data_IF_506894946618
#
_entry.id   IF_506894946618
#
_cell.length_a   1.000
_cell.length_b   1.000
_cell.length_c   1.000
_cell.angle_alpha   90.00
_cell.angle_beta   90.00
_cell.angle_gamma   90.00
#
_symmetry.space_group_name_H-M   'P 1'
#
loop_
_entity.id
_entity.type
_entity.pdbx_description
1 polymer ?
#
# COMPACT_ATOMS: atom_id res chain seq x y z
N UNK A 1 7.55 71.38 -4.95
CA UNK A 1 7.00 70.27 -4.47
C UNK A 1 7.46 68.76 -4.93
N UNK A 2 8.56 68.89 -5.84
CA UNK A 2 8.54 67.64 -6.47
C UNK A 2 9.38 66.33 -5.85
N UNK A 3 9.54 66.26 -4.17
CA UNK A 3 10.08 65.25 -3.72
C UNK A 3 9.22 64.09 -3.06
N UNK A 4 7.65 64.18 -3.54
CA UNK A 4 6.66 63.30 -3.28
C UNK A 4 6.66 62.02 -4.23
N UNK A 5 7.38 62.63 -5.49
CA UNK A 5 6.84 61.39 -6.99
C UNK A 5 7.98 60.33 -6.57
N UNK A 6 9.89 60.68 -6.33
CA UNK A 6 10.36 60.06 -6.40
C UNK A 6 10.21 58.83 -5.42
N UNK A 7 9.80 58.93 -4.20
CA UNK A 7 9.42 57.86 -2.73
C UNK A 7 7.94 57.70 -3.11
N UNK A 8 7.20 57.16 -4.34
CA UNK A 8 6.46 56.33 -4.16
C UNK A 8 6.90 54.96 -5.50
N UNK A 9 7.15 56.03 -6.23
CA UNK A 9 8.44 55.19 -7.09
C UNK A 9 9.12 54.12 -6.53
N UNK A 10 9.69 54.08 -5.36
CA UNK A 10 11.03 53.76 -4.75
C UNK A 10 9.63 52.91 -3.66
N UNK A 11 8.71 52.66 -3.28
CA UNK A 11 7.95 52.05 -2.48
C UNK A 11 7.34 50.65 -3.16
N UNK A 12 6.87 51.18 -4.65
CA UNK A 12 6.38 50.40 -5.45
C UNK A 12 7.78 49.38 -6.18
N UNK A 13 8.70 49.85 -7.07
CA UNK A 13 9.55 49.25 -7.08
C UNK A 13 10.21 47.99 -5.73
N UNK A 14 10.63 48.33 -4.70
CA UNK A 14 10.76 47.49 -3.30
C UNK A 14 9.61 46.58 -3.19
N UNK A 15 8.33 46.49 -3.55
CA UNK A 15 7.11 45.95 -3.24
C UNK A 15 7.24 44.88 -4.43
N UNK A 16 7.41 45.15 -5.56
CA UNK A 16 7.23 44.27 -6.61
C UNK A 16 8.59 43.12 -6.79
N UNK A 17 9.44 43.90 -6.00
CA UNK A 17 10.53 43.08 -6.11
C UNK A 17 10.62 41.53 -5.07
N UNK A 18 10.19 42.29 -3.35
CA UNK A 18 9.78 41.37 -2.97
C UNK A 18 8.31 40.24 -3.01
N UNK A 19 7.86 40.64 -3.78
CA UNK A 19 6.75 39.69 -3.78
C UNK A 19 7.17 38.97 -5.40
N UNK A 20 8.29 38.82 -6.27
CA UNK A 20 8.70 38.56 -6.63
C UNK A 20 9.90 37.25 -6.59
N UNK A 21 10.45 37.78 -5.77
CA UNK A 21 11.30 37.23 -4.61
C UNK A 21 10.72 35.78 -3.88
N UNK A 22 9.74 36.16 -3.23
CA UNK A 22 8.81 35.69 -2.53
C UNK A 22 8.20 34.46 -3.30
N UNK A 23 7.68 34.97 -4.47
CA UNK A 23 7.00 33.74 -5.45
C UNK A 23 8.00 33.27 -6.13
N UNK A 24 9.60 33.20 -6.37
CA UNK A 24 10.89 32.42 -6.65
C UNK A 24 10.75 31.58 -5.88
N UNK A 25 11.20 32.26 -4.69
CA UNK A 25 11.66 31.11 -3.22
C UNK A 25 10.41 29.95 -3.45
N UNK A 26 9.01 30.30 -2.93
CA UNK A 26 8.46 29.51 -3.22
C UNK A 26 8.04 28.23 -4.23
N UNK A 27 7.82 28.89 -5.37
CA UNK A 27 7.46 28.16 -6.28
C UNK A 27 8.69 27.46 -6.61
N UNK A 28 9.85 27.75 -6.27
CA UNK A 28 11.35 27.21 -6.40
C UNK A 28 11.47 25.94 -5.61
N UNK A 29 10.88 26.07 -3.89
CA UNK A 29 10.93 25.29 -3.40
C UNK A 29 9.67 23.99 -3.13
N UNK A 30 8.25 24.59 -4.05
CA UNK A 30 7.56 23.70 -4.28
C UNK A 30 8.06 22.70 -5.38
N UNK A 31 8.77 23.21 -6.30
CA UNK A 31 9.46 22.75 -7.95
C UNK A 31 10.40 21.31 -7.49
N UNK A 32 11.28 21.91 -6.51
CA UNK A 32 11.99 21.30 -5.50
C UNK A 32 11.23 19.56 -5.14
N UNK A 33 10.47 20.10 -4.43
CA UNK A 33 10.08 18.79 -3.59
C UNK A 33 8.86 17.99 -4.76
N UNK A 34 8.26 18.68 -5.39
CA UNK A 34 7.74 17.83 -6.47
C UNK A 34 8.61 17.38 -7.20
N UNK A 35 9.38 17.61 -7.78
CA UNK A 35 10.87 16.80 -8.55
C UNK A 35 11.62 15.35 -7.43
N UNK A 36 11.53 15.58 -6.19
CA UNK A 36 12.12 14.66 -5.41
C UNK A 36 10.79 13.74 -5.41
N UNK A 37 9.72 13.54 -5.53
CA UNK A 37 8.75 13.18 -5.22
C UNK A 37 8.52 12.32 -6.70
N UNK A 38 9.05 12.39 -7.66
CA UNK A 38 8.69 12.11 -9.13
C UNK A 38 9.82 11.23 -9.20
N UNK A 39 11.07 11.37 -8.91
CA UNK A 39 12.70 10.57 -9.04
C UNK A 39 11.96 9.58 -7.88
N UNK A 40 11.34 9.81 -6.36
CA UNK A 40 11.14 8.39 -5.77
C UNK A 40 9.80 7.34 -6.59
N UNK A 41 8.64 7.90 -7.06
CA UNK A 41 7.98 7.52 -8.19
C UNK A 41 8.72 6.75 -9.27
N UNK A 42 10.16 7.05 -9.74
CA UNK A 42 10.82 6.46 -10.94
C UNK A 42 11.37 5.51 -10.22
N UNK A 43 11.86 5.29 -9.15
CA UNK A 43 12.75 3.96 -8.71
C UNK A 43 11.83 3.16 -7.74
N UNK A 44 10.82 3.21 -7.65
CA UNK A 44 9.51 2.34 -6.78
C UNK A 44 9.07 1.56 -8.77
N UNK A 45 8.97 2.08 -9.74
CA UNK A 45 8.63 2.12 -10.94
C UNK A 45 9.56 0.57 -11.02
N UNK A 46 11.20 1.31 -10.95
CA UNK A 46 12.24 0.63 -11.86
C UNK A 46 12.03 -0.54 -10.49
N UNK A 47 11.95 -0.63 -9.48
CA UNK A 47 12.01 -1.50 -8.46
C UNK A 47 11.14 -2.58 -8.78
N UNK A 48 9.90 -2.25 -9.05
CA UNK A 48 9.14 -3.13 -9.03
C UNK A 48 8.82 -3.82 -10.83
N UNK A 49 9.58 -2.76 -11.93
CA UNK A 49 9.77 -3.72 -12.95
C UNK A 49 10.94 -4.85 -12.46
N UNK A 50 12.38 -4.84 -11.95
CA UNK A 50 12.98 -5.73 -11.54
C UNK A 50 12.36 -6.77 -10.42
N UNK A 51 11.08 -6.58 -10.03
CA UNK A 51 10.75 -7.73 -9.30
C UNK A 51 9.98 -8.68 -10.28
N UNK A 52 9.09 -7.39 -11.21
CA UNK A 52 8.69 -8.31 -11.97
C UNK A 52 9.22 -9.21 -13.12
N UNK A 53 10.46 -8.65 -14.05
CA UNK A 53 11.54 -9.13 -14.51
C UNK A 53 12.21 -10.52 -13.57
N UNK A 54 12.68 -10.23 -12.46
CA UNK A 54 12.82 -11.63 -11.91
C UNK A 54 11.70 -13.25 -11.42
N UNK A 55 10.94 -12.28 -11.04
CA UNK A 55 9.48 -13.35 -10.33
C UNK A 55 8.19 -13.28 -11.13
N UNK A 56 8.23 -12.31 -12.26
CA UNK A 56 7.04 -12.23 -12.86
C UNK A 56 6.04 -11.49 -12.37
N UNK A 57 4.75 -11.33 -12.75
CA UNK A 57 3.32 -10.52 -12.38
C UNK A 57 2.64 -10.97 -11.35
N UNK A 58 2.08 -10.38 -10.09
CA UNK A 58 1.56 -10.75 -9.15
C UNK A 58 0.51 -12.25 -9.77
N UNK A 59 -0.49 -11.68 -10.24
CA UNK A 59 -0.90 -12.39 -11.19
C UNK A 59 -0.56 -14.00 -12.15
N UNK A 60 0.72 -14.04 -12.12
CA UNK A 60 1.42 -14.94 -12.77
C UNK A 60 1.66 -15.89 -11.63
N UNK A 61 1.85 -15.68 -10.62
CA UNK A 61 2.28 -16.36 -9.12
C UNK A 61 1.48 -18.12 -9.53
N UNK A 62 1.97 -18.93 -9.47
CA UNK A 62 1.62 -20.32 -9.21
C UNK A 62 1.86 -20.88 -8.04
N UNK A 63 0.51 -21.09 -6.53
CA UNK A 63 1.14 -21.80 -5.67
C UNK A 63 1.18 -23.16 -5.86
N UNK A 64 1.65 -24.28 -4.61
CA UNK A 64 1.70 -25.61 -5.02
C UNK A 64 0.77 -26.21 -5.22
N UNK A 65 0.73 -27.26 -5.48
CA UNK A 65 -0.49 -27.97 -5.72
C UNK A 65 -1.43 -28.20 -4.70
N UNK A 66 -1.14 -28.52 -3.80
CA UNK A 66 -1.77 -28.65 -2.10
C UNK A 66 -1.92 -27.18 -1.61
N UNK A 67 -1.30 -26.28 -2.59
CA UNK A 67 -1.42 -25.06 -1.92
C UNK A 67 -0.74 -24.68 -0.65
N UNK A 68 0.04 -25.20 0.13
CA UNK A 68 0.95 -25.59 1.35
C UNK A 68 2.13 -25.03 0.91
N UNK A 69 2.82 -23.87 1.75
CA UNK A 69 3.76 -23.25 1.99
C UNK A 69 4.66 -23.91 2.47
N UNK A 70 5.96 -24.43 1.47
CA UNK A 70 7.05 -24.83 2.03
C UNK A 70 7.34 -24.46 3.51
N UNK A 71 8.03 -24.39 4.13
CA UNK A 71 8.54 -24.07 5.82
C UNK A 71 9.62 -22.98 5.51
N UNK A 72 10.69 -23.52 4.39
CA UNK A 72 11.46 -21.98 3.96
C UNK A 72 11.08 -21.15 3.25
N UNK A 73 9.60 -21.39 2.92
CA UNK A 73 9.32 -19.59 1.97
C UNK A 73 8.51 -18.96 2.97
N UNK A 74 7.94 -19.85 4.59
CA UNK A 74 7.29 -18.79 5.59
C UNK A 74 8.35 -18.16 5.90
N UNK A 75 10.09 -19.24 6.45
CA UNK A 75 10.80 -18.18 6.75
C UNK A 75 11.44 -16.95 6.32
N UNK A 76 11.53 -17.05 4.47
CA UNK A 76 11.60 -15.87 3.65
C UNK A 76 10.35 -15.41 4.08
N UNK A 77 8.93 -15.34 3.92
CA UNK A 77 8.27 -14.44 4.18
C UNK A 77 8.11 -13.77 5.52
N UNK A 78 8.50 -14.02 6.62
CA UNK A 78 8.41 -13.62 7.82
C UNK A 78 10.49 -12.83 7.54
N UNK A 79 11.04 -13.01 7.35
CA UNK A 79 12.42 -12.47 7.07
C UNK A 79 12.10 -11.09 6.36
N UNK A 80 11.34 -11.29 5.21
CA UNK A 80 11.11 -9.55 4.52
C UNK A 80 10.08 -9.37 5.53
N UNK A 81 9.28 -9.53 6.17
CA UNK A 81 8.42 -8.99 7.25
C UNK A 81 9.12 -8.49 8.58
N UNK A 82 10.42 -8.73 8.70
CA UNK A 82 10.88 -8.72 9.60
C UNK A 82 12.11 -7.24 9.22
N UNK A 83 12.37 -7.62 8.24
CA UNK A 83 13.46 -6.21 6.96
C UNK A 83 12.50 -5.10 7.60
N UNK A 84 11.52 -5.26 7.29
CA UNK A 84 10.81 -4.14 6.48
C UNK A 84 10.16 -3.68 8.04
N UNK A 85 10.07 -3.91 9.24
CA UNK A 85 9.41 -3.82 10.37
C UNK A 85 9.73 -2.77 10.80
N UNK A 86 11.19 -1.86 10.36
CA UNK A 86 11.24 -0.46 10.48
C UNK A 86 10.57 0.59 9.98
N UNK A 87 10.69 -0.06 8.61
CA UNK A 87 9.55 1.52 7.86
C UNK A 87 8.33 1.25 8.02
N UNK A 88 7.83 0.17 7.83
CA UNK A 88 6.71 -0.44 8.68
C UNK A 88 5.90 0.70 9.66
N UNK A 89 6.84 -0.04 10.89
CA UNK A 89 6.57 1.05 12.30
C UNK A 89 6.76 2.82 12.31
N UNK A 90 7.40 2.99 11.84
CA UNK A 90 8.09 4.50 11.20
C UNK A 90 6.47 5.14 10.52
N UNK A 91 6.32 4.13 9.47
CA UNK A 91 4.73 4.63 8.63
C UNK A 91 3.60 4.53 9.50
N UNK A 92 3.22 3.14 10.21
CA UNK A 92 2.28 3.50 11.53
C UNK A 92 2.00 4.44 12.24
N UNK A 93 3.32 5.11 13.01
CA UNK A 93 3.38 5.86 13.61
C UNK A 93 3.00 7.39 13.22
N UNK A 94 3.52 7.77 12.29
CA UNK A 94 3.05 9.11 11.22
C UNK A 94 1.27 8.80 11.11
N UNK A 95 1.07 7.69 10.57
CA UNK A 95 -0.51 7.40 10.09
C UNK A 95 -1.19 7.60 11.39
N UNK A 96 -0.89 6.54 12.68
CA UNK A 96 -2.07 6.59 13.90
C UNK A 96 -1.60 8.11 14.17
N UNK A 97 -1.15 9.16 14.02
CA UNK A 97 -1.91 10.32 14.76
C UNK A 97 -2.98 10.84 13.82
N UNK A 98 -3.05 10.28 13.07
CA UNK A 98 -4.25 10.74 11.99
C UNK A 98 -5.87 9.88 12.72
N UNK A 99 -5.87 8.52 12.81
CA UNK A 99 -6.99 8.07 13.53
C UNK A 99 -7.49 8.15 14.77
N UNK A 100 -6.91 8.38 15.59
CA UNK A 100 -7.10 8.33 17.06
C UNK A 100 -8.40 9.39 17.80
N UNK A 101 -7.95 10.83 17.09
CA UNK A 101 -9.10 11.51 17.37
C UNK A 101 -10.23 12.64 16.66
N UNK A 102 -11.33 12.01 16.28
CA UNK A 102 -12.10 12.83 15.74
C UNK A 102 -12.42 14.41 16.17
N UNK A 103 -12.27 14.81 17.83
CA UNK A 103 -12.07 16.25 17.98
C UNK A 103 -11.32 16.59 17.55
N UNK A 104 -9.90 16.44 17.66
CA UNK A 104 -8.67 16.71 17.30
C UNK A 104 -8.85 16.97 15.34
N UNK A 105 -9.27 16.07 14.61
CA UNK A 105 -9.36 16.20 13.13
C UNK A 105 -10.73 17.15 12.87
N UNK A 106 -11.52 17.33 13.84
CA UNK A 106 -12.49 18.60 14.02
C UNK A 106 -12.16 19.61 13.65
N UNK A 107 -10.99 20.08 14.92
CA UNK A 107 -10.17 21.35 15.36
C UNK A 107 -9.23 21.84 14.43
N UNK A 108 -8.54 20.92 13.83
CA UNK A 108 -7.51 20.96 12.91
C UNK A 108 -8.11 22.11 11.63
N UNK A 109 -7.48 22.99 11.39
CA UNK A 109 -8.08 23.80 10.07
C UNK A 109 -7.41 22.55 8.90
N UNK A 110 -7.96 23.23 7.88
CA UNK A 110 -7.91 22.52 6.63
C UNK A 110 -6.42 22.72 5.87
N UNK A 111 -5.67 23.88 6.29
CA UNK A 111 -4.73 23.73 5.87
C UNK A 111 -3.30 22.62 6.97
N UNK A 112 -3.82 22.43 8.33
CA UNK A 112 -3.06 21.37 8.61
C UNK A 112 -3.42 19.83 8.38
N UNK A 113 -4.75 20.03 7.68
CA UNK A 113 -5.03 18.45 7.06
C UNK A 113 -4.03 18.39 6.43
N UNK A 114 -4.29 19.46 5.12
CA UNK A 114 -3.41 19.50 3.56
C UNK A 114 -1.83 18.89 4.09
N UNK A 115 -1.32 19.77 5.03
CA UNK A 115 0.21 19.62 5.27
C UNK A 115 0.58 18.28 5.55
N UNK A 116 -0.56 17.32 6.59
CA UNK A 116 -0.19 16.19 6.94
C UNK A 116 -0.61 15.16 5.57
N UNK A 117 -1.28 15.36 4.61
CA UNK A 117 -1.46 14.64 3.68
C UNK A 117 -0.61 14.39 2.85
N UNK A 118 0.53 15.55 2.69
CA UNK A 118 1.69 15.55 2.11
C UNK A 118 2.60 15.36 2.72
N UNK A 119 2.52 14.82 4.17
CA UNK A 119 3.99 14.20 4.72
C UNK A 119 4.00 12.40 4.88
N UNK A 120 2.67 12.19 4.75
CA UNK A 120 2.61 10.59 4.41
C UNK A 120 2.87 10.46 2.96
N UNK A 121 2.67 10.85 1.72
CA UNK A 121 2.60 10.55 0.92
C UNK A 121 4.21 10.17 0.84
N UNK A 122 5.14 11.22 0.46
CA UNK A 122 7.03 10.06 1.07
C UNK A 122 6.99 9.26 1.57
N UNK A 123 6.45 8.99 2.63
CA UNK A 123 6.70 7.51 3.76
C UNK A 123 6.19 6.56 3.16
N UNK A 124 4.96 6.57 2.54
CA UNK A 124 4.59 5.41 1.93
C UNK A 124 5.32 5.40 0.45
N UNK A 125 5.45 6.28 -0.17
CA UNK A 125 6.33 5.95 -1.33
C UNK A 125 7.89 5.44 -0.82
N UNK A 126 8.30 5.61 0.14
CA UNK A 126 9.50 5.07 0.68
C UNK A 126 9.69 3.60 0.85
N UNK A 127 8.20 2.95 2.06
CA UNK A 127 7.94 1.99 2.51
C UNK A 127 7.39 1.33 1.13
N UNK A 128 7.15 1.56 0.49
CA UNK A 128 7.07 0.64 -1.11
C UNK A 128 8.38 0.24 -2.00
N UNK A 129 8.95 1.43 -2.04
CA UNK A 129 10.50 1.43 -2.78
C UNK A 129 11.16 -0.33 -1.47
N UNK A 130 11.09 0.21 -0.53
CA UNK A 130 12.23 -0.49 0.07
C UNK A 130 11.48 -2.34 0.44
N UNK A 131 9.85 -1.92 0.45
CA UNK A 131 9.21 -3.59 0.19
C UNK A 131 9.69 -4.23 -0.99
N UNK A 132 10.12 -3.59 -1.83
CA UNK A 132 10.15 -4.14 -3.47
C UNK A 132 11.59 -4.71 -3.04
N UNK A 133 12.88 -3.47 -2.83
CA UNK A 133 14.57 -4.02 -2.44
C UNK A 133 14.36 -5.31 -1.55
N UNK A 134 13.80 -5.64 -0.75
CA UNK A 134 13.50 -6.58 0.52
C UNK A 134 12.75 -7.55 -0.20
N UNK A 135 12.09 -8.02 -0.81
CA UNK A 135 11.64 -8.66 -1.68
C UNK A 135 12.20 -9.13 -2.69
N UNK A 136 12.89 -8.60 -3.55
CA UNK A 136 14.02 -8.66 -4.25
C UNK A 136 15.47 -9.57 -3.73
N UNK A 137 16.25 -8.72 -2.78
CA UNK A 137 17.41 -9.75 -1.53
C UNK A 137 16.65 -10.14 -1.11
N UNK A 138 15.55 -10.80 -0.48
CA UNK A 138 15.20 -12.31 0.03
C UNK A 138 14.74 -13.11 -0.74
N UNK A 139 14.67 -12.86 -2.47
CA UNK A 139 14.23 -14.15 -3.22
C UNK A 139 12.52 -14.32 -3.28
N UNK A 140 11.41 -13.30 -3.36
CA UNK A 140 10.32 -13.25 -2.98
C UNK A 140 9.58 -12.29 -4.03
N UNK A 141 9.11 -13.18 -5.03
CA UNK A 141 7.50 -12.43 -5.73
C UNK A 141 6.55 -11.75 -4.91
N UNK A 142 5.84 -10.77 -5.47
CA UNK A 142 5.06 -9.92 -5.53
C UNK A 142 3.44 -10.79 -5.03
N UNK A 143 3.67 -11.28 -6.11
CA UNK A 143 2.58 -12.86 -6.10
C UNK A 143 2.50 -14.01 -5.19
N UNK A 144 3.50 -14.75 -4.35
CA UNK A 144 4.02 -15.30 -3.67
C UNK A 144 3.31 -14.75 -2.26
N UNK A 145 4.33 -13.44 -2.07
CA UNK A 145 3.95 -12.30 -0.62
C UNK A 145 2.76 -12.00 -0.34
N UNK A 146 1.77 -11.75 -1.66
CA UNK A 146 0.23 -11.33 -1.49
C UNK A 146 -0.47 -12.61 -1.34
N UNK A 147 0.14 -13.80 -1.55
CA UNK A 147 -0.82 -15.10 -1.58
C UNK A 147 -0.34 -15.75 0.21
N UNK A 148 0.97 -15.47 0.22
CA UNK A 148 1.32 -15.93 1.78
C UNK A 148 0.72 -15.10 2.69
N UNK A 149 0.56 -13.50 2.72
CA UNK A 149 0.17 -12.92 3.71
C UNK A 149 -1.42 -12.96 3.99
N UNK A 150 -2.33 -13.49 2.53
CA UNK A 150 -3.52 -13.20 2.57
C UNK A 150 -3.82 -14.36 3.03
N UNK A 151 -3.60 -15.61 2.95
CA UNK A 151 -3.45 -17.09 4.07
C UNK A 151 -3.13 -16.61 5.07
N UNK A 152 -2.43 -16.29 5.66
CA UNK A 152 -1.80 -16.08 6.79
C UNK A 152 -2.55 -15.28 8.07
N UNK A 153 -3.22 -14.00 7.06
CA UNK A 153 -3.41 -13.41 8.10
C UNK A 153 -5.03 -13.15 8.24
N UNK A 154 -5.45 -13.63 6.90
CA UNK A 154 -6.95 -13.36 6.74
C UNK A 154 -7.96 -14.38 7.04
N UNK A 155 -7.14 -15.75 6.43
CA UNK A 155 -8.15 -17.30 6.47
C UNK A 155 -7.27 -17.66 7.86
N UNK A 156 -6.03 -18.02 8.11
CA UNK A 156 -5.90 -18.16 9.09
C UNK A 156 -5.78 -17.62 10.27
N UNK A 157 -5.16 -16.59 10.86
CA UNK A 157 -5.47 -15.79 11.99
C UNK A 157 -6.99 -14.74 11.91
N UNK A 158 -7.49 -15.02 11.21
CA UNK A 158 -8.77 -14.34 10.80
C UNK A 158 -8.45 -12.70 11.46
N UNK A 159 -7.72 -11.71 10.86
CA UNK A 159 -7.42 -10.55 10.31
C UNK A 159 -8.79 -10.46 9.77
N UNK A 160 -9.06 -8.93 9.98
CA UNK A 160 -9.95 -8.25 9.65
C UNK A 160 -9.50 -7.76 8.11
N UNK A 161 -9.91 -8.07 7.03
CA UNK A 161 -9.64 -7.46 5.60
C UNK A 161 -9.55 -5.87 5.23
N UNK A 162 -10.53 -5.62 6.61
CA UNK A 162 -11.13 -4.02 6.48
C UNK A 162 -10.03 -3.17 7.34
N UNK A 163 -9.30 -3.55 7.52
CA UNK A 163 -7.91 -3.20 8.90
C UNK A 163 -7.28 -2.02 8.13
N UNK A 164 -6.82 -0.93 8.56
CA UNK A 164 -5.94 -0.09 7.71
C UNK A 164 -6.84 1.63 8.27
N UNK A 165 -6.10 2.40 7.89
CA UNK A 165 -6.51 4.52 7.95
C UNK A 165 -7.75 4.50 7.71
N UNK A 166 -8.34 5.34 8.61
CA UNK A 166 -9.57 5.82 8.09
C UNK A 166 -9.87 6.84 7.02
N UNK A 167 -8.33 6.70 5.91
CA UNK A 167 -7.82 7.67 4.80
C UNK A 167 -8.50 7.11 3.65
N UNK A 168 -8.73 8.37 2.76
CA UNK A 168 -9.06 7.89 1.43
C UNK A 168 -8.48 7.92 0.29
N UNK A 169 -7.84 6.81 -0.32
CA UNK A 169 -6.69 7.01 -1.12
C UNK A 169 -7.65 7.04 -2.49
N UNK A 170 -7.42 8.05 -3.16
CA UNK A 170 -7.59 8.68 -4.76
C UNK A 170 -6.77 8.72 -5.23
N UNK A 171 -6.56 8.00 -6.52
CA UNK A 171 -5.34 8.30 -7.76
C UNK A 171 -6.35 9.06 -8.84
N UNK A 172 -5.71 10.06 -9.01
CA UNK A 172 -6.33 10.88 -9.78
C UNK A 172 -5.86 10.77 -11.02
N UNK A 173 -7.38 10.41 -12.36
CA UNK A 173 -7.18 9.75 -13.61
C UNK A 173 -7.03 10.54 -14.49
N UNK A 174 -5.51 10.01 -14.85
CA UNK A 174 -4.96 10.85 -15.91
C UNK A 174 -3.20 11.43 -15.22
N UNK A 175 -3.15 10.91 -14.47
CA UNK A 175 -1.86 11.67 -13.99
C UNK A 175 -1.64 10.29 -12.69
N UNK A 176 0.08 9.75 -13.25
CA UNK A 176 0.40 9.01 -12.11
C UNK A 176 0.89 9.34 -10.66
N UNK A 177 -0.01 10.41 -10.40
CA UNK A 177 0.31 11.22 -9.09
C UNK A 177 -1.07 10.64 -7.79
N UNK A 178 -0.53 9.87 -7.39
CA UNK A 178 -1.22 9.54 -6.00
C UNK A 178 -1.50 10.47 -4.89
N UNK A 179 -2.44 10.87 -4.90
CA UNK A 179 -3.08 12.09 -3.65
C UNK A 179 -3.94 11.07 -2.59
N UNK A 180 -3.46 11.88 -1.69
CA UNK A 180 -4.43 11.29 -0.01
C UNK A 180 -5.05 12.34 -0.05
N UNK A 181 -6.24 12.10 -0.25
CA UNK A 181 -6.84 13.05 0.32
C UNK A 181 -7.78 13.07 1.76
N UNK A 182 -6.95 13.81 2.62
CA UNK A 182 -7.39 14.03 4.30
C UNK A 182 -8.51 15.10 4.00
N UNK A 183 -9.33 14.79 4.23
CA UNK A 183 -10.72 15.76 4.11
C UNK A 183 -11.57 15.33 2.96
N UNK A 184 -13.00 14.87 3.32
CA UNK A 184 -13.84 13.88 3.21
C UNK A 184 -15.03 13.46 3.95
N UNK A 185 -15.88 12.79 3.12
CA UNK A 185 -16.61 11.67 4.07
C UNK A 185 -15.51 10.63 4.26
N UNK A 186 -14.68 9.94 5.48
CA UNK A 186 -14.21 8.94 5.61
C UNK A 186 -14.06 7.63 4.94
N UNK A 187 -13.71 7.24 4.45
CA UNK A 187 -14.19 6.00 3.47
C UNK A 187 -14.41 4.95 4.80
N UNK A 188 -15.51 4.42 4.58
CA UNK A 188 -16.22 3.55 5.57
C UNK A 188 -15.43 1.96 5.62
N UNK A 189 -15.74 1.41 6.99
CA UNK A 189 -14.80 0.07 7.00
C UNK A 189 -15.58 -0.78 5.78
N UNK A 190 -16.62 -0.60 5.85
CA UNK A 190 -17.27 -1.85 4.40
C UNK A 190 -16.75 -1.14 3.06
N UNK A 191 -16.60 -0.15 2.52
CA UNK A 191 -16.02 0.58 1.10
C UNK A 191 -14.50 -0.05 1.33
N UNK A 192 -13.90 0.35 2.36
CA UNK A 192 -12.38 -0.47 2.10
C UNK A 192 -12.38 -2.17 2.33
N UNK A 193 -13.24 -3.11 2.95
CA UNK A 193 -13.33 -4.23 2.65
C UNK A 193 -13.64 -4.63 1.39
N UNK A 194 -14.99 -3.74 0.66
CA UNK A 194 -15.34 -4.29 -0.69
C UNK A 194 -14.22 -3.63 -1.63
N UNK A 195 -13.30 -3.08 -1.75
CA UNK A 195 -11.92 -2.64 -2.12
C UNK A 195 -11.06 -3.71 -1.96
N UNK A 196 -10.75 -3.99 -0.87
CA UNK A 196 -9.57 -4.96 -0.82
C UNK A 196 -10.08 -6.24 -0.90
N UNK A 197 -11.28 -6.88 -0.76
CA UNK A 197 -11.58 -8.13 -1.86
C UNK A 197 -11.88 -8.14 -2.40
N UNK A 198 -12.03 -7.30 -3.22
CA UNK A 198 -12.06 -6.99 -4.99
C UNK A 198 -10.96 -7.47 -5.79
N UNK A 199 -9.84 -6.57 -5.30
CA UNK A 199 -8.59 -7.03 -5.33
C UNK A 199 -8.03 -8.03 -5.14
N UNK A 200 -8.10 -8.88 -3.79
CA UNK A 200 -7.72 -10.13 -3.35
C UNK A 200 -8.48 -11.08 -4.52
N UNK A 201 -9.52 -10.85 -4.43
CA UNK A 201 -10.52 -11.87 -5.49
C UNK A 201 -10.05 -12.21 -6.70
N UNK A 202 -9.51 -11.42 -7.24
CA UNK A 202 -8.65 -10.98 -9.17
C UNK A 202 -7.47 -11.73 -8.50
N UNK A 203 -6.76 -11.25 -7.32
CA UNK A 203 -5.77 -12.14 -7.79
C UNK A 203 -5.87 -13.62 -7.46
N UNK A 204 -6.57 -13.77 -6.28
CA UNK A 204 -6.97 -15.31 -5.72
C UNK A 204 -7.28 -16.47 -6.89
N UNK A 205 -7.89 -15.60 -7.84
CA UNK A 205 -8.68 -16.12 -8.92
C UNK A 205 -7.44 -16.15 -10.48
N UNK A 206 -6.64 -15.36 -10.06
CA UNK A 206 -5.27 -16.15 -10.90
C UNK A 206 -4.38 -16.73 -10.44
N UNK A 207 -4.46 -17.07 -8.86
CA UNK A 207 -3.41 -17.92 -8.37
C UNK A 207 -4.07 -19.74 -8.45
N UNK A 208 -5.54 -19.30 -8.17
CA UNK A 208 -6.18 -20.72 -8.18
C UNK A 208 -6.32 -21.51 -9.98
N UNK A 209 -6.27 -20.61 -10.62
CA UNK A 209 -5.99 -20.83 -12.23
C UNK A 209 -4.64 -21.54 -12.50
N UNK A 210 -4.02 -20.64 -12.04
CA UNK A 210 -2.34 -21.37 -12.16
C UNK A 210 -2.25 -22.62 -11.69
N UNK A 211 -2.50 -22.70 -10.51
CA UNK A 211 -2.54 -24.01 -9.32
C UNK A 211 -2.89 -24.96 -10.15
N UNK A 212 -4.34 -24.75 -10.53
CA UNK A 212 -4.79 -25.80 -11.54
C UNK A 212 -4.36 -26.27 -12.56
N UNK A 213 -3.57 -25.18 -13.68
CA UNK A 213 -3.08 -25.94 -14.62
C UNK A 213 -2.04 -26.70 -14.48
N UNK A 214 -0.72 -25.99 -13.29
CA UNK A 214 0.26 -26.94 -12.58
C UNK A 214 -0.48 -28.16 -12.27
N UNK A 215 -1.07 -28.08 -11.50
CA UNK A 215 -1.50 -29.60 -10.72
C UNK A 215 -2.14 -30.11 -11.18
N UNK A 216 -2.86 -30.33 -12.50
CA UNK A 216 -4.54 -30.77 -12.74
C UNK A 216 -5.56 -30.45 -12.09
N UNK A 217 -6.80 -30.53 -12.70
CA UNK A 217 -8.21 -30.63 -11.47
C UNK A 217 -8.12 -31.37 -10.86
N UNK A 218 -8.10 -31.17 -9.52
CA UNK A 218 -8.26 -31.92 -8.11
C UNK A 218 -9.74 -31.35 -7.74
N UNK A 219 -10.31 -31.81 -7.16
CA UNK A 219 -11.61 -32.30 -6.96
C UNK A 219 -11.74 -30.61 -5.52
N UNK A 220 -11.05 -30.73 -5.00
CA UNK A 220 -10.92 -29.50 -4.16
C UNK A 220 -10.51 -28.22 -4.81
N UNK A 221 -9.94 -28.47 -5.23
CA UNK A 221 -9.36 -27.05 -6.25
C UNK A 221 -10.72 -26.59 -7.55
N UNK A 222 -11.52 -27.56 -7.67
CA UNK A 222 -12.45 -27.18 -8.32
C UNK A 222 -13.51 -26.43 -7.68
N UNK A 223 -13.89 -27.35 -6.79
CA UNK A 223 -15.39 -26.57 -5.71
C UNK A 223 -14.38 -25.69 -5.29
N UNK A 224 -13.10 -24.90 -5.14
CA UNK A 224 -12.86 -23.39 -4.72
C UNK A 224 -13.03 -22.69 -5.65
N UNK A 225 -12.28 -23.21 -6.90
CA UNK A 225 -12.48 -22.00 -8.19
C UNK A 225 -14.48 -21.90 -8.40
N UNK A 226 -14.70 -23.05 -8.27
CA UNK A 226 -16.07 -22.58 -8.52
C UNK A 226 -16.87 -21.64 -7.74
N UNK A 227 -16.57 -21.75 -6.61
CA UNK A 227 -17.12 -21.11 -5.31
C UNK A 227 -16.32 -19.89 -5.55
N UNK A 228 -15.31 -19.29 -5.51
CA UNK A 228 -14.47 -17.97 -6.03
C UNK A 228 -15.18 -17.72 -7.58
N UNK A 229 -15.45 -18.16 -8.38
CA UNK A 229 -16.18 -17.57 -9.99
C UNK A 229 -17.56 -16.84 -9.45
N UNK A 230 -18.23 -17.91 -8.58
CA UNK A 230 -19.82 -17.66 -7.95
C UNK A 230 -19.57 -16.32 -6.99
N UNK A 231 -18.47 -16.06 -6.22
CA UNK A 231 -18.61 -14.71 -5.70
C UNK A 231 -17.04 -14.16 -5.65
N UNK A 232 -17.55 -13.07 -6.21
CA UNK A 232 -16.91 -11.64 -6.05
C UNK A 232 -15.75 -11.03 -5.24
N UNK A 233 -16.91 -11.37 -3.97
CA UNK A 233 -16.11 -10.74 -2.58
C UNK A 233 -15.93 -11.74 -2.00
N UNK A 234 -15.78 -13.28 -2.36
CA UNK A 234 -15.02 -14.25 -2.08
C UNK A 234 -13.51 -14.25 -1.66
N UNK A 235 -13.34 -14.69 -0.34
CA UNK A 235 -11.46 -14.42 -0.45
C UNK A 235 -11.07 -16.14 -0.39
N UNK A 236 -10.14 -16.52 -1.03
CA UNK A 236 -9.36 -17.88 -1.31
C UNK A 236 -9.55 -18.63 -0.07
N UNK A 237 -10.40 -19.91 0.39
CA UNK A 237 -10.83 -20.60 1.30
C UNK A 237 -11.19 -19.97 2.35
N UNK A 238 -12.36 -19.00 1.94
CA UNK A 238 -12.97 -18.47 3.51
C UNK A 238 -13.65 -19.36 4.28
N UNK A 239 -13.69 -20.41 4.09
CA UNK A 239 -15.04 -21.13 4.68
C UNK A 239 -14.00 -22.33 5.64
N UNK A 240 -12.53 -21.85 5.78
CA UNK A 240 -11.47 -22.87 6.22
C UNK A 240 -10.42 -23.51 5.01
N UNK A 241 -9.45 -23.32 5.50
CA UNK A 241 -8.21 -23.39 5.16
C UNK A 241 -7.87 -25.05 4.70
N UNK A 242 -7.68 -25.51 3.61
CA UNK A 242 -6.87 -27.10 3.54
C UNK A 242 -6.09 -27.34 4.01
N UNK A 243 -6.05 -28.90 4.94
CA UNK A 243 -5.34 -28.78 5.88
C UNK A 243 -4.16 -29.05 5.99
N UNK A 244 -3.32 -29.38 4.89
CA UNK A 244 -2.20 -28.92 4.51
C UNK A 244 -1.37 -27.86 3.97
N UNK A 245 -2.27 -26.35 3.95
CA UNK A 245 -2.20 -24.91 4.27
C UNK A 245 -2.22 -24.87 6.06
N UNK A 246 -3.05 -25.26 6.79
CA UNK A 246 -3.32 -24.81 8.09
C UNK A 246 -1.42 -25.33 8.40
N UNK A 247 -1.71 -26.49 8.47
CA UNK A 247 -0.55 -26.98 9.09
C UNK A 247 0.89 -26.49 8.36
N UNK A 248 0.91 -25.63 7.04
CA UNK A 248 2.30 -25.01 6.51
C UNK A 248 2.41 -23.36 7.52
N UNK A 249 1.47 -23.34 8.16
CA UNK A 249 1.08 -21.56 8.55
C UNK A 249 1.15 -21.98 10.26
N UNK A 250 0.66 -22.95 10.99
CA UNK A 250 0.40 -22.97 12.13
C UNK A 250 2.00 -23.00 12.81
N UNK A 251 3.40 -23.87 12.63
CA UNK A 251 4.28 -23.57 13.33
C UNK A 251 4.64 -21.93 13.62
N UNK A 252 4.32 -20.93 13.00
CA UNK A 252 5.15 -19.57 13.05
C UNK A 252 3.63 -18.43 13.11
N UNK A 253 2.38 -19.04 13.48
CA UNK A 253 1.12 -18.33 14.15
C UNK A 253 1.54 -17.32 15.38
N UNK A 254 2.64 -17.67 16.32
CA UNK A 254 2.89 -16.44 16.95
C UNK A 254 4.04 -15.16 16.65
N UNK A 255 4.72 -15.67 15.79
CA UNK A 255 5.29 -14.81 14.51
C UNK A 255 4.85 -13.29 13.94
N UNK A 256 3.79 -14.34 13.34
CA UNK A 256 2.69 -13.87 12.47
C UNK A 256 2.01 -12.95 12.98
N UNK A 257 1.56 -12.93 14.55
CA UNK A 257 0.56 -12.56 15.19
C UNK A 257 1.16 -11.10 15.19
N UNK A 258 2.49 -11.28 16.53
CA UNK A 258 3.25 -10.59 16.50
C UNK A 258 3.83 -9.37 15.53
N UNK A 259 4.03 -9.75 13.88
CA UNK A 259 3.93 -9.01 13.14
C UNK A 259 2.60 -8.28 12.16
N UNK A 260 1.79 -8.55 12.78
CA UNK A 260 0.40 -8.03 12.21
C UNK A 260 0.47 -6.31 12.58
N UNK A 261 0.39 -5.51 11.56
CA UNK A 261 0.13 -4.07 11.75
C UNK A 261 -1.41 -3.38 10.99
N UNK A 262 -1.96 -3.47 11.57
CA UNK A 262 -3.06 -3.30 11.11
C UNK A 262 -3.50 -1.99 10.20
N UNK A 263 -2.88 -1.10 10.85
CA UNK A 263 -2.85 0.39 9.89
C UNK A 263 -2.41 0.22 8.58
N UNK A 264 -1.96 -0.28 8.53
CA UNK A 264 -0.61 -0.87 7.36
C UNK A 264 -1.57 -1.86 6.37
N UNK A 265 -2.33 -2.53 6.73
CA UNK A 265 -3.22 -3.76 5.77
C UNK A 265 -3.09 -3.32 4.19
N UNK A 266 -3.75 -2.06 4.13
CA UNK A 266 -3.97 -1.34 2.70
C UNK A 266 -2.65 -1.36 1.88
N UNK A 267 -1.75 -0.88 2.63
CA UNK A 267 -0.38 -0.68 1.88
C UNK A 267 0.03 -2.23 1.57
N UNK A 268 0.24 -2.66 2.43
CA UNK A 268 0.94 -4.48 2.44
C UNK A 268 0.38 -4.90 0.89
N UNK A 269 -1.13 -4.66 0.82
CA UNK A 269 -1.74 -5.55 -0.32
C UNK A 269 -1.30 -4.45 -1.67
N UNK A 270 -0.91 -3.81 -1.82
CA UNK A 270 -0.22 -2.85 -2.73
C UNK A 270 -1.63 -2.56 -3.59
N UNK A 271 -2.59 -2.15 -2.98
CA UNK A 271 -3.66 -1.38 -3.45
C UNK A 271 -4.05 0.40 -3.59
N UNK A 272 -2.39 0.20 -3.45
CA UNK A 272 -1.56 1.79 -4.01
C UNK A 272 -1.37 1.92 -5.66
N UNK A 273 -1.06 0.37 -6.18
CA UNK A 273 -0.15 0.61 -7.43
C UNK A 273 -0.66 0.76 -8.17
N UNK A 274 -2.15 -0.39 -8.46
CA UNK A 274 -3.08 -0.30 -9.55
C UNK A 274 -4.27 0.50 -9.82
N UNK A 275 -4.23 1.35 -10.29
CA UNK A 275 -5.73 2.12 -11.10
C UNK A 275 -5.44 3.04 -11.85
#
# INVERSE_FOLDING_TARGET
>A
MASTGKKWAIGCGVGCGLVLLVTLLVGGGMFMAIRDTVKKGESINESFDALVAEYGRPEEYAPSASGAIPARRMEVFLAVRQAMAPSARNLAENIGIFSEDESVQKKASNFQKMKVGFSIIPLVLEHLDKRNDILLEQGMGQGEYTYIYSLAYFDYLDKDVADGPNVRLKQKEGNNTLSFKVGGKAQTREERERKIRRHLHSLHLAFLNNQIEKAGEQPVLATEHEALVNNRHRLLWEEGLPEAVAASIAPYAEELEAGYIPILNLVEMGLMENH
#
